data_IF_072678155858
#
_entry.id   IF_072678155858
#
_cell.length_a   1.000
_cell.length_b   1.000
_cell.length_c   1.000
_cell.angle_alpha   90.00
_cell.angle_beta   90.00
_cell.angle_gamma   90.00
#
_symmetry.space_group_name_H-M   'P 1'
#
loop_
_entity.id
_entity.type
_entity.pdbx_description
1 polymer ?
#
# COMPACT_ATOMS: atom_id res chain seq x y z
N UNK A 1 -2.26 -4.42 -5.28
CA UNK A 1 -1.93 -5.25 -4.09
C UNK A 1 -3.31 -5.40 -3.14
N UNK A 2 -4.03 -4.37 -3.60
CA UNK A 2 -5.39 -4.29 -2.59
C UNK A 2 -6.21 -5.75 -3.23
N UNK A 3 -6.23 -6.09 -4.16
CA UNK A 3 -6.89 -7.72 -4.92
C UNK A 3 -6.29 -8.45 -4.38
N UNK A 4 -4.85 -8.89 -3.81
CA UNK A 4 -4.53 -10.15 -3.40
C UNK A 4 -5.08 -10.66 -2.41
N UNK A 5 -5.53 -9.88 -1.30
CA UNK A 5 -6.16 -10.30 -0.23
C UNK A 5 -7.38 -11.00 -0.48
N UNK A 6 -8.12 -11.59 -1.72
CA UNK A 6 -8.96 -12.71 -1.72
C UNK A 6 -8.27 -13.65 -3.10
N UNK A 7 -8.61 -15.12 -3.15
CA UNK A 7 -8.06 -16.32 -3.56
C UNK A 7 -8.20 -15.85 -5.61
N UNK A 8 -7.04 -15.47 -6.37
CA UNK A 8 -7.40 -15.32 -7.40
C UNK A 8 -5.98 -16.58 -8.17
N UNK A 9 -6.86 -16.83 -9.37
CA UNK A 9 -6.09 -18.12 -10.10
C UNK A 9 -4.77 -17.80 -10.48
N UNK A 10 -4.54 -16.71 -11.20
CA UNK A 10 -3.70 -15.89 -11.83
C UNK A 10 -3.50 -14.33 -11.88
N UNK A 11 -2.61 -13.52 -12.62
CA UNK A 11 -2.98 -11.65 -12.77
C UNK A 11 -3.69 -11.62 -14.09
N UNK A 12 -3.57 -12.92 -14.64
CA UNK A 12 -4.55 -12.29 -16.58
C UNK A 12 -6.12 -12.56 -16.29
N UNK A 13 -6.27 -13.21 -14.56
CA UNK A 13 -7.59 -13.24 -14.60
C UNK A 13 -8.18 -11.48 -14.15
N UNK A 14 -7.27 -10.77 -13.93
CA UNK A 14 -7.74 -9.33 -13.30
C UNK A 14 -7.72 -8.98 -14.34
N UNK A 15 -8.89 -8.28 -14.65
CA UNK A 15 -8.85 -6.89 -15.74
C UNK A 15 -9.31 -5.27 -14.65
N UNK A 16 -8.83 -4.32 -15.71
CA UNK A 16 -8.64 -3.36 -15.34
C UNK A 16 -9.58 -2.37 -16.39
N UNK A 17 -10.13 -0.88 -15.27
CA UNK A 17 -11.19 -0.28 -16.26
C UNK A 17 -9.59 1.36 -15.61
N UNK A 18 -9.48 1.71 -16.96
CA UNK A 18 -8.83 2.78 -16.76
C UNK A 18 -9.84 4.45 -16.97
N UNK A 19 -9.55 5.12 -15.99
CA UNK A 19 -10.04 6.35 -16.31
C UNK A 19 -9.25 7.62 -16.33
N UNK A 20 -9.18 8.48 -17.27
CA UNK A 20 -8.19 9.84 -17.44
C UNK A 20 -9.29 11.01 -17.37
N UNK A 21 -8.27 11.86 -16.54
CA UNK A 21 -8.91 13.37 -16.64
C UNK A 21 -7.65 14.38 -16.69
N UNK A 22 -7.65 15.16 -17.49
CA UNK A 22 -6.84 16.01 -18.18
C UNK A 22 -7.58 17.14 -18.98
N UNK A 23 -6.53 18.33 -18.53
CA UNK A 23 -6.91 19.47 -19.17
C UNK A 23 -6.21 19.59 -20.82
N UNK A 24 -6.79 18.85 -22.17
CA UNK A 24 -5.93 18.65 -23.06
C UNK A 24 -6.58 20.03 -23.87
N UNK A 25 -5.48 20.16 -25.11
CA UNK A 25 -5.15 21.25 -25.69
C UNK A 25 -4.17 22.19 -25.81
N UNK A 26 -3.08 21.73 -25.07
CA UNK A 26 -1.78 22.23 -24.93
C UNK A 26 -0.87 21.44 -25.12
N UNK A 27 0.48 21.67 -25.18
CA UNK A 27 1.38 20.25 -25.61
C UNK A 27 1.34 19.63 -24.41
N UNK A 28 1.62 20.61 -23.42
CA UNK A 28 2.73 19.86 -22.00
C UNK A 28 1.16 18.56 -21.21
N UNK A 29 -0.13 18.83 -20.87
CA UNK A 29 -1.09 18.48 -20.88
C UNK A 29 -1.30 16.68 -21.39
N UNK A 30 -1.55 17.24 -23.11
CA UNK A 30 -1.14 16.30 -24.13
C UNK A 30 -0.20 15.52 -24.15
N UNK A 31 1.01 15.59 -24.17
CA UNK A 31 2.58 15.13 -23.92
C UNK A 31 1.95 14.24 -22.53
N UNK A 32 1.67 14.83 -21.32
CA UNK A 32 1.74 13.89 -20.73
C UNK A 32 0.74 12.60 -20.10
N UNK A 33 -0.44 13.01 -20.87
CA UNK A 33 -2.05 12.15 -21.02
C UNK A 33 -1.28 11.10 -22.19
N UNK A 34 -0.26 11.17 -22.86
CA UNK A 34 -0.05 10.16 -23.92
C UNK A 34 1.25 9.32 -23.02
N UNK A 35 2.02 10.15 -22.03
CA UNK A 35 2.88 9.34 -21.61
C UNK A 35 2.54 8.22 -20.56
N UNK A 36 1.61 8.89 -19.59
CA UNK A 36 0.63 8.29 -18.48
C UNK A 36 -0.22 7.09 -19.21
N UNK A 37 -0.34 7.16 -20.47
CA UNK A 37 -1.29 5.91 -21.14
C UNK A 37 -0.67 5.13 -21.63
N UNK A 38 0.35 5.53 -22.24
CA UNK A 38 1.30 4.48 -22.71
C UNK A 38 2.42 3.32 -21.25
N UNK A 39 2.64 4.01 -20.53
CA UNK A 39 3.28 3.44 -19.44
C UNK A 39 2.09 2.67 -18.94
N UNK A 40 1.20 2.76 -18.51
CA UNK A 40 0.09 1.65 -17.77
C UNK A 40 -0.46 0.65 -19.07
N UNK A 41 -0.13 1.19 -20.64
CA UNK A 41 -0.51 0.07 -21.47
C UNK A 41 0.74 -0.70 -21.23
N UNK A 42 1.50 -0.51 -21.31
CA UNK A 42 2.84 -1.00 -21.51
C UNK A 42 3.46 -2.01 -19.96
N UNK A 43 2.92 -1.26 -18.86
CA UNK A 43 2.71 -2.18 -17.52
C UNK A 43 2.04 -3.24 -17.51
N UNK A 44 0.65 -3.03 -18.33
CA UNK A 44 -0.29 -3.78 -17.95
C UNK A 44 -0.33 -5.24 -19.38
N UNK A 45 0.53 -4.84 -20.03
CA UNK A 45 0.79 -5.87 -21.13
C UNK A 45 2.00 -6.81 -20.40
N UNK A 46 2.67 -6.34 -19.90
CA UNK A 46 3.72 -7.29 -19.11
C UNK A 46 3.46 -8.45 -18.39
N UNK A 47 2.25 -7.32 -17.38
CA UNK A 47 1.81 -8.49 -16.41
C UNK A 47 0.49 -9.35 -16.63
N UNK A 48 0.38 -9.31 -18.04
CA UNK A 48 -0.84 -9.90 -18.81
C UNK A 48 -2.29 -9.44 -18.52
N UNK A 49 -2.23 -8.41 -17.78
CA UNK A 49 -3.58 -7.91 -17.44
C UNK A 49 -4.45 -6.95 -18.55
N UNK A 50 -5.23 -7.29 -18.62
CA UNK A 50 -6.53 -6.13 -19.69
C UNK A 50 -6.82 -5.25 -19.33
N UNK A 51 -6.95 -4.08 -20.23
CA UNK A 51 -7.84 -2.93 -19.62
C UNK A 51 -8.98 -3.22 -20.82
N UNK A 52 -10.36 -3.56 -20.57
CA UNK A 52 -11.15 -3.91 -21.78
C UNK A 52 -11.75 -2.60 -21.58
N UNK A 53 -11.87 -1.72 -21.04
CA UNK A 53 -13.18 -0.99 -20.90
C UNK A 53 -12.67 0.58 -20.06
N UNK A 54 -12.66 2.13 -20.42
CA UNK A 54 -12.37 3.19 -19.62
C UNK A 54 -13.43 4.17 -20.39
N UNK A 55 -12.90 5.22 -19.68
CA UNK A 55 -13.09 6.71 -20.28
C UNK A 55 -12.14 7.88 -19.93
N UNK A 56 -12.58 8.75 -20.50
CA UNK A 56 -12.09 10.12 -20.40
C UNK A 56 -12.43 11.20 -19.78
N UNK A 57 -12.01 12.41 -19.67
CA UNK A 57 -12.85 13.68 -19.18
C UNK A 57 -11.40 14.56 -19.42
N UNK A 58 -11.51 15.11 -20.59
CA UNK A 58 -10.15 15.91 -21.67
C UNK A 58 -10.53 17.11 -21.30
N UNK A 59 -11.75 17.90 -21.15
CA UNK A 59 -11.96 19.30 -20.77
C UNK A 59 -12.03 19.97 -19.22
N UNK A 60 -10.59 19.12 -18.34
CA UNK A 60 -10.84 19.79 -17.22
C UNK A 60 -10.26 21.02 -16.65
N UNK A 61 -10.77 22.31 -17.54
CA UNK A 61 -9.93 23.36 -16.96
C UNK A 61 -11.94 23.75 -16.77
N UNK A 62 -11.23 25.59 -16.39
CA UNK A 62 -12.27 26.43 -15.77
C UNK A 62 -11.86 27.65 -15.90
N UNK A 63 -12.59 28.30 -16.61
CA UNK A 63 -12.31 29.66 -16.80
C UNK A 63 -13.10 30.84 -16.28
N UNK A 64 -12.52 31.77 -16.05
CA UNK A 64 -13.50 32.85 -15.64
C UNK A 64 -13.31 34.37 -15.52
N UNK A 65 -13.64 35.56 -15.86
CA UNK A 65 -13.35 36.36 -16.16
C UNK A 65 -13.91 37.59 -14.56
N UNK A 66 -12.84 38.47 -14.16
CA UNK A 66 -12.91 39.35 -13.49
C UNK A 66 -13.37 40.46 -14.75
N UNK A 67 -13.64 41.76 -13.59
CA UNK A 67 -13.39 43.29 -14.39
C UNK A 67 -11.88 43.63 -15.06
N UNK A 68 -10.75 42.97 -14.75
CA UNK A 68 -9.60 43.49 -15.08
C UNK A 68 -8.93 42.46 -15.91
N UNK A 69 -9.16 41.06 -15.67
CA UNK A 69 -8.75 40.01 -15.64
C UNK A 69 -9.13 38.74 -16.14
N UNK A 70 -9.03 37.95 -17.18
CA UNK A 70 -8.85 36.60 -17.44
C UNK A 70 -8.81 35.08 -16.47
N UNK A 71 -9.12 34.63 -16.00
CA UNK A 71 -8.59 33.50 -15.05
C UNK A 71 -8.75 31.70 -15.83
N UNK A 72 -7.85 31.38 -16.14
CA UNK A 72 -7.93 29.81 -16.17
C UNK A 72 -7.19 28.96 -14.79
N UNK A 73 -7.65 27.40 -14.60
CA UNK A 73 -7.40 26.78 -13.69
C UNK A 73 -7.53 25.14 -14.54
N UNK A 74 -6.26 24.54 -14.57
CA UNK A 74 -6.31 23.26 -14.92
C UNK A 74 -5.95 22.21 -14.24
N UNK A 75 -7.04 21.12 -14.13
CA UNK A 75 -6.46 20.07 -13.29
C UNK A 75 -5.69 19.36 -13.81
N UNK A 76 -4.62 18.73 -13.00
CA UNK A 76 -3.41 18.21 -13.50
C UNK A 76 -3.96 17.04 -13.92
N UNK A 77 -3.27 16.14 -14.78
CA UNK A 77 -3.54 14.45 -15.25
C UNK A 77 -3.45 14.00 -14.00
N UNK A 78 -4.59 13.10 -13.97
CA UNK A 78 -5.11 12.33 -12.78
C UNK A 78 -5.85 10.91 -13.61
N UNK A 79 -5.46 9.81 -13.15
CA UNK A 79 -5.43 8.44 -13.29
C UNK A 79 -6.68 7.62 -12.70
N UNK A 80 -7.49 7.40 -12.58
CA UNK A 80 -8.39 6.11 -11.78
C UNK A 80 -8.36 4.81 -12.41
N UNK A 81 -7.65 3.62 -11.59
CA UNK A 81 -7.28 2.60 -12.02
C UNK A 81 -8.31 1.66 -11.13
N UNK A 82 -9.54 1.00 -11.99
CA UNK A 82 -10.13 -0.12 -11.10
C UNK A 82 -10.12 -1.39 -11.40
N UNK A 83 -9.23 -2.31 -10.73
CA UNK A 83 -9.31 -3.76 -10.83
C UNK A 83 -10.21 -4.28 -10.47
N UNK A 84 -10.67 -4.79 -11.18
CA UNK A 84 -11.35 -6.82 -10.89
C UNK A 84 -11.33 -8.04 -11.32
N UNK A 85 -11.69 -9.09 -10.45
CA UNK A 85 -10.80 -9.99 -10.46
C UNK A 85 -12.46 -11.11 -10.35
N UNK A 86 -12.81 -11.96 -11.09
CA UNK A 86 -13.24 -13.60 -10.01
C UNK A 86 -12.09 -14.23 -9.01
N UNK A 87 -13.45 -14.05 -8.11
CA UNK A 87 -13.06 -14.65 -6.75
C UNK A 87 -13.26 -16.08 -6.60
N UNK A 88 -12.31 -17.51 -6.56
CA UNK A 88 -12.20 -18.80 -6.39
C UNK A 88 -13.31 -19.46 -5.55
N UNK A 89 -12.91 -18.89 -4.28
CA UNK A 89 -13.60 -19.36 -3.09
C UNK A 89 -13.82 -18.13 -1.96
N UNK A 90 -15.16 -17.44 -2.17
CA UNK A 90 -14.97 -15.80 -1.09
C UNK A 90 -14.61 -16.31 0.59
N UNK A 91 -14.59 -17.82 0.88
CA UNK A 91 -14.34 -18.16 2.11
C UNK A 91 -12.67 -18.48 2.76
N UNK A 92 -11.80 -18.07 1.26
CA UNK A 92 -10.67 -18.05 1.35
C UNK A 92 -10.36 -16.31 1.45
N UNK A 93 -11.22 -15.85 1.19
CA UNK A 93 -10.38 -13.92 1.18
C UNK A 93 -10.00 -13.86 2.88
N UNK A 94 -8.79 -13.40 2.82
CA UNK A 94 -8.36 -12.73 3.80
C UNK A 94 -8.74 -11.25 4.14
N UNK A 95 -8.86 -10.80 5.25
CA UNK A 95 -9.49 -9.32 5.68
C UNK A 95 -8.18 -8.80 6.60
N UNK A 96 -8.59 -7.51 6.91
CA UNK A 96 -7.51 -6.77 7.80
C UNK A 96 -7.57 -7.41 9.20
N UNK A 97 -8.75 -8.42 9.54
CA UNK A 97 -8.78 -9.12 11.15
C UNK A 97 -7.89 -10.01 11.59
N UNK A 98 -7.40 -9.57 12.68
CA UNK A 98 -6.67 -10.11 13.09
C UNK A 98 -7.06 -11.78 13.53
N UNK A 99 -6.83 -12.74 13.24
CA UNK A 99 -7.26 -14.58 13.81
C UNK A 99 -6.26 -14.73 15.38
N UNK A 100 -6.97 -15.46 15.74
CA UNK A 100 -6.24 -16.23 16.62
C UNK A 100 -5.44 -16.90 16.78
N UNK A 101 -4.03 -16.64 17.08
CA UNK A 101 -3.12 -17.42 17.34
C UNK A 101 -2.11 -17.54 18.15
N UNK A 102 -1.84 -18.42 18.64
CA UNK A 102 -0.94 -18.62 20.31
C UNK A 102 0.47 -17.68 20.19
N UNK A 103 0.80 -16.60 19.06
CA UNK A 103 2.06 -16.63 18.91
C UNK A 103 1.67 -15.24 17.33
N UNK A 104 0.91 -13.84 17.80
CA UNK A 104 0.37 -13.56 16.57
C UNK A 104 1.77 -12.26 16.51
N UNK A 105 2.20 -12.49 15.16
CA UNK A 105 2.93 -11.61 14.37
C UNK A 105 2.95 -10.58 13.48
N UNK A 106 3.39 -9.56 13.51
CA UNK A 106 3.02 -8.93 12.01
C UNK A 106 4.41 -8.33 11.59
N UNK A 107 4.33 -9.06 10.04
CA UNK A 107 5.50 -8.73 9.08
C UNK A 107 5.07 -7.83 7.67
N UNK A 108 5.92 -7.05 7.46
CA UNK A 108 6.08 -5.98 6.34
C UNK A 108 6.51 -7.38 5.26
N UNK A 109 5.77 -7.08 4.04
CA UNK A 109 6.44 -8.05 3.15
C UNK A 109 6.31 -6.75 1.86
N UNK A 110 7.54 -6.71 1.25
CA UNK A 110 8.09 -6.00 -0.18
C UNK A 110 9.29 -6.42 -1.03
N UNK A 111 8.74 -5.73 -1.94
CA UNK A 111 9.90 -6.16 -3.12
C UNK A 111 11.10 -5.64 -2.93
N UNK A 112 12.16 -6.93 -3.48
CA UNK A 112 13.63 -6.24 -2.62
C UNK A 112 14.23 -4.79 -3.80
N UNK A 113 13.74 -4.94 -4.57
CA UNK A 113 13.99 -3.23 -5.51
C UNK A 113 13.22 -2.13 -4.76
N UNK A 114 12.51 -2.26 -4.13
CA UNK A 114 12.15 -0.88 -2.96
C UNK A 114 13.06 -0.73 -2.02
N UNK A 115 14.28 -1.47 -2.02
CA UNK A 115 15.08 -1.10 -0.89
C UNK A 115 16.00 -0.04 -1.73
N UNK A 116 15.99 0.45 -2.85
CA UNK A 116 16.58 1.62 -3.02
C UNK A 116 16.31 2.87 -3.24
N UNK A 117 15.17 2.86 -2.44
CA UNK A 117 14.64 4.33 -1.98
C UNK A 117 15.05 5.38 -2.11
N UNK A 118 15.43 6.41 -3.19
CA UNK A 118 15.75 7.64 -3.13
C UNK A 118 15.12 8.74 -2.31
N UNK A 119 15.63 9.71 -1.62
CA UNK A 119 14.23 10.22 -0.87
C UNK A 119 14.14 11.37 -1.57
N UNK A 120 12.29 10.90 -1.82
CA UNK A 120 11.42 11.61 -2.33
C UNK A 120 11.53 11.32 -4.09
N UNK A 121 12.12 9.86 -3.84
CA UNK A 121 11.45 9.27 -5.05
C UNK A 121 10.37 8.67 -5.25
N UNK A 122 9.46 8.64 -6.47
CA UNK A 122 8.46 7.69 -6.72
C UNK A 122 8.62 6.76 -7.29
N UNK A 123 8.21 5.74 -5.70
CA UNK A 123 8.44 4.00 -6.39
C UNK A 123 8.46 3.66 -7.50
N UNK A 124 8.96 3.22 -8.11
CA UNK A 124 9.11 2.74 -9.36
C UNK A 124 9.20 1.34 -9.05
N UNK A 125 8.43 0.33 -9.77
CA UNK A 125 8.16 -0.94 -9.89
C UNK A 125 8.59 -2.00 -10.74
N UNK A 126 9.04 -2.65 -10.91
CA UNK A 126 9.05 -3.83 -12.19
C UNK A 126 7.96 -4.59 -12.59
N UNK A 127 7.57 -4.79 -13.65
CA UNK A 127 6.07 -5.68 -13.67
C UNK A 127 6.73 -7.62 -13.17
N UNK A 128 7.77 -7.93 -12.91
CA UNK A 128 8.02 -9.00 -12.58
C UNK A 128 8.29 -9.01 -10.43
N UNK A 129 8.77 -7.83 -10.09
CA UNK A 129 8.49 -8.18 -8.82
C UNK A 129 7.04 -7.82 -8.00
N UNK A 130 5.79 -7.35 -9.16
CA UNK A 130 4.90 -7.35 -8.80
C UNK A 130 4.18 -9.22 -8.86
N UNK A 131 4.69 -9.52 -9.85
CA UNK A 131 4.43 -10.77 -10.37
C UNK A 131 4.86 -11.85 -9.01
N UNK A 132 5.91 -11.28 -8.76
CA UNK A 132 6.62 -12.54 -7.32
C UNK A 132 5.90 -12.19 -6.06
N UNK A 133 5.59 -10.68 -5.74
CA UNK A 133 4.27 -10.56 -4.91
C UNK A 133 3.44 -10.95 -5.05
N UNK A 134 2.81 -10.87 -6.19
CA UNK A 134 1.40 -11.66 -6.39
C UNK A 134 1.21 -13.11 -6.00
N UNK A 135 2.38 -14.35 -6.23
CA UNK A 135 2.45 -15.82 -6.30
C UNK A 135 3.04 -15.79 -4.90
N UNK A 136 3.22 -15.29 -4.34
CA UNK A 136 3.80 -15.25 -2.93
C UNK A 136 3.09 -14.89 -1.63
N UNK A 137 2.04 -14.41 -2.03
CA UNK A 137 0.96 -13.90 -1.40
C UNK A 137 -0.17 -14.91 -1.75
N UNK A 138 -0.37 -15.08 -2.97
CA UNK A 138 -1.73 -15.84 -3.16
C UNK A 138 -1.73 -17.41 -2.77
N UNK A 139 0.06 -18.13 -2.95
CA UNK A 139 0.66 -18.98 -2.27
C UNK A 139 0.13 -19.87 -0.75
N UNK A 140 0.96 -18.58 -0.13
CA UNK A 140 0.29 -18.66 1.56
C UNK A 140 -0.46 -17.61 1.59
N UNK A 141 -1.55 -17.41 0.97
CA UNK A 141 -3.24 -17.31 1.51
C UNK A 141 -3.71 -18.98 1.56
N UNK A 142 -3.50 -19.37 0.33
CA UNK A 142 -4.14 -20.86 -0.04
C UNK A 142 -3.54 -21.31 1.06
N UNK A 143 -2.56 -21.52 1.34
CA UNK A 143 -1.99 -22.73 2.58
C UNK A 143 -2.09 -22.28 4.05
N UNK A 144 -2.80 -21.21 4.02
CA UNK A 144 -3.12 -20.77 5.40
C UNK A 144 -2.40 -20.13 6.24
N UNK A 145 -0.91 -18.99 5.83
CA UNK A 145 0.28 -19.01 6.47
C UNK A 145 0.03 -17.79 6.61
N UNK A 146 -0.77 -16.84 5.95
CA UNK A 146 -0.89 -15.55 6.06
C UNK A 146 -2.50 -15.49 6.74
N UNK A 147 -2.67 -14.83 8.12
CA UNK A 147 -4.02 -14.90 8.75
C UNK A 147 -4.69 -13.90 8.70
N UNK A 148 -3.78 -12.43 8.35
CA UNK A 148 -4.62 -11.36 8.06
C UNK A 148 -3.67 -10.46 6.99
N UNK A 149 -4.23 -9.39 6.43
CA UNK A 149 -3.30 -9.04 5.37
C UNK A 149 -3.64 -7.44 4.83
N UNK A 150 -3.50 -6.12 5.35
CA UNK A 150 -3.22 -5.17 4.50
C UNK A 150 -2.47 -4.29 3.77
N UNK A 151 -2.96 -3.79 2.35
CA UNK A 151 -1.70 -3.44 1.52
C UNK A 151 -1.08 -2.38 2.02
N UNK A 152 -0.04 -1.51 1.62
CA UNK A 152 0.92 -0.17 2.18
C UNK A 152 0.06 0.63 0.86
N UNK A 153 -0.68 1.64 1.06
CA UNK A 153 -0.96 2.47 0.21
C UNK A 153 -0.85 3.75 0.68
N UNK A 154 -1.67 5.23 0.54
CA UNK A 154 -1.71 6.58 1.26
C UNK A 154 -0.93 6.56 2.36
N UNK A 155 -0.33 7.07 2.76
CA UNK A 155 0.31 7.21 3.92
C UNK A 155 1.37 6.25 4.50
N UNK A 156 1.84 5.25 3.76
CA UNK A 156 3.04 4.00 4.00
C UNK A 156 2.83 3.39 4.69
N UNK A 157 3.66 2.42 5.78
CA UNK A 157 3.35 1.83 6.60
C UNK A 157 2.99 2.19 7.72
N UNK A 158 2.92 3.10 8.36
CA UNK A 158 2.82 3.72 9.83
C UNK A 158 1.19 3.74 9.32
N UNK A 159 0.71 4.26 8.18
CA UNK A 159 -0.74 4.74 8.15
C UNK A 159 -1.83 3.29 7.98
N UNK A 160 -1.20 2.13 7.26
CA UNK A 160 -1.50 0.82 7.33
C UNK A 160 -1.57 0.06 8.55
N UNK A 161 -0.21 0.26 9.34
CA UNK A 161 -0.55 -0.25 10.57
C UNK A 161 -1.35 0.21 11.54
N UNK A 162 -1.46 1.22 11.75
CA UNK A 162 -2.82 2.24 11.87
C UNK A 162 -4.00 1.60 11.79
N UNK A 163 -4.69 1.88 10.41
CA UNK A 163 -5.37 1.02 9.82
C UNK A 163 -5.86 -0.33 10.56
N UNK A 164 -4.82 -1.17 10.79
CA UNK A 164 -4.96 -2.53 11.17
C UNK A 164 -5.70 -2.35 12.55
N UNK A 165 -4.41 -1.32 13.07
CA UNK A 165 -5.66 -1.09 14.91
C UNK A 165 -6.52 -0.59 14.94
N UNK A 166 -7.17 0.41 13.89
CA UNK A 166 -8.36 0.85 14.34
C UNK A 166 -9.63 -0.18 13.98
N UNK A 167 -9.35 -1.28 12.85
CA UNK A 167 -10.25 -2.37 12.32
C UNK A 167 -9.95 -3.32 13.65
N UNK A 168 -8.98 -3.46 14.20
CA UNK A 168 -8.82 -4.63 15.84
C UNK A 168 -9.44 -4.42 17.06
N UNK A 169 -9.40 -2.86 17.27
CA UNK A 169 -9.00 -2.08 18.22
C UNK A 169 -8.15 -2.98 19.28
N UNK A 170 -7.24 -3.21 18.24
CA UNK A 170 -5.81 -3.61 19.10
C UNK A 170 -4.59 -2.82 18.44
N UNK A 171 -3.88 -2.20 19.53
CA UNK A 171 -2.69 -1.70 19.14
C UNK A 171 -1.35 -2.35 18.55
N UNK A 172 -0.45 -1.86 18.57
CA UNK A 172 1.09 -2.55 17.90
C UNK A 172 2.15 -2.16 19.06
N UNK A 173 2.83 -3.52 19.69
CA UNK A 173 4.03 -3.11 19.83
C UNK A 173 5.56 -3.31 18.76
N UNK A 174 6.24 -2.71 18.66
CA UNK A 174 7.32 -2.73 17.22
C UNK A 174 8.59 -2.68 18.29
N UNK A 175 9.76 -3.21 18.63
CA UNK A 175 10.79 -3.25 18.58
C UNK A 175 11.85 -3.54 17.64
N UNK A 176 12.07 -2.10 17.13
CA UNK A 176 13.34 -1.59 16.21
C UNK A 176 14.56 -2.11 16.52
N UNK A 177 14.99 -2.91 15.34
CA UNK A 177 16.39 -3.55 15.62
C UNK A 177 17.60 -2.36 15.74
N UNK A 178 18.33 -2.15 16.31
CA UNK A 178 19.73 -1.57 16.48
C UNK A 178 20.89 -2.17 15.39
N UNK A 179 20.47 -1.83 14.20
CA UNK A 179 21.64 -2.54 13.30
C UNK A 179 23.39 -2.57 13.92
N UNK A 180 23.07 -3.98 14.20
CA UNK A 180 24.67 -4.69 13.78
C UNK A 180 24.94 -5.93 13.67
N UNK A 181 23.82 -6.68 12.85
CA UNK A 181 23.79 -7.66 12.31
C UNK A 181 23.66 -7.80 10.88
N UNK A 182 24.61 -8.43 9.85
CA UNK A 182 24.52 -8.68 8.60
C UNK A 182 22.85 -9.38 7.75
N UNK A 183 22.30 -9.44 8.92
CA UNK A 183 20.97 -9.48 8.72
C UNK A 183 19.66 -8.76 8.35
N UNK A 184 20.11 -7.52 8.55
CA UNK A 184 18.83 -6.21 8.96
C UNK A 184 19.10 -5.42 7.84
N UNK A 185 17.80 -5.67 6.84
CA UNK A 185 17.53 -5.01 5.22
C UNK A 185 17.53 -3.42 5.40
N UNK A 186 17.56 -2.43 6.55
CA UNK A 186 17.45 -1.55 6.88
C UNK A 186 18.66 -0.51 7.83
N UNK A 187 19.50 0.53 7.86
CA UNK A 187 19.93 0.92 8.83
C UNK A 187 18.73 1.55 9.99
N UNK A 188 18.95 1.78 11.42
CA UNK A 188 18.12 2.16 11.98
C UNK A 188 17.84 3.51 11.52
N UNK A 189 18.68 4.08 10.67
CA UNK A 189 17.86 5.71 10.15
C UNK A 189 16.87 5.62 9.36
N UNK A 190 17.00 4.43 8.52
CA UNK A 190 15.81 4.17 6.89
C UNK A 190 15.05 4.09 7.63
N UNK A 191 15.30 2.48 8.62
CA UNK A 191 13.63 2.24 9.42
C UNK A 191 12.96 3.63 9.92
N UNK A 192 13.57 4.73 10.85
CA UNK A 192 13.12 5.63 11.41
C UNK A 192 12.74 6.74 10.71
N UNK A 193 13.15 7.15 9.75
CA UNK A 193 13.09 8.41 8.85
C UNK A 193 12.15 7.97 7.19
N UNK A 194 12.49 7.22 6.91
CA UNK A 194 11.96 6.85 5.55
C UNK A 194 11.12 6.07 5.44
N UNK A 195 11.12 4.88 5.67
CA UNK A 195 10.38 3.57 5.89
C UNK A 195 8.92 3.85 6.42
N UNK A 196 8.37 4.30 7.70
CA UNK A 196 7.04 4.58 8.49
C UNK A 196 5.86 5.36 7.24
N UNK A 197 6.58 5.95 6.38
CA UNK A 197 5.77 6.80 5.62
C UNK A 197 6.34 6.63 4.08
N UNK A 198 6.89 5.91 3.75
CA UNK A 198 7.17 5.27 2.11
C UNK A 198 5.99 4.52 1.70
N UNK A 199 5.18 5.50 0.10
CA UNK A 199 4.20 4.56 -0.07
C UNK A 199 5.11 3.49 -1.23
N UNK A 200 5.67 2.36 -0.31
CA UNK A 200 5.94 2.20 -1.83
C UNK A 200 5.19 0.49 -1.57
N UNK A 201 5.04 -0.29 -2.39
CA UNK A 201 4.75 -2.23 -2.74
C UNK A 201 4.80 -2.45 -2.12
N UNK A 202 3.59 -2.84 -1.12
CA UNK A 202 3.93 -4.26 -0.05
C UNK A 202 2.62 -4.26 0.79
N UNK A 203 2.91 -5.58 1.83
CA UNK A 203 1.39 -5.70 2.53
C UNK A 203 2.18 -5.79 4.23
N UNK A 204 1.48 -5.39 4.78
CA UNK A 204 1.05 -5.83 5.98
C UNK A 204 0.31 -7.34 6.12
N UNK A 205 1.11 -8.45 6.86
CA UNK A 205 0.55 -9.57 7.00
C UNK A 205 0.64 -10.01 8.55
N UNK A 206 -0.52 -10.68 8.95
CA UNK A 206 -0.07 -11.83 10.47
C UNK A 206 -0.10 -12.57 9.94
N UNK A 207 0.93 -13.23 10.81
CA UNK A 207 0.80 -15.12 10.72
C UNK A 207 1.32 -15.39 12.11
N UNK A 208 1.17 -16.51 12.13
CA UNK A 208 1.96 -17.22 13.68
C UNK A 208 3.43 -17.14 13.75
N UNK A 209 4.29 -16.66 14.88
CA UNK A 209 5.60 -16.24 14.49
C UNK A 209 6.64 -17.85 14.38
N UNK A 210 5.72 -18.97 14.63
CA UNK A 210 6.70 -20.56 14.31
C UNK A 210 6.68 -20.30 13.00
N UNK A 211 6.26 -19.47 12.02
CA UNK A 211 6.60 -19.87 10.35
C UNK A 211 6.81 -18.70 9.97
N UNK A 212 7.74 -17.68 10.91
CA UNK A 212 8.05 -16.60 10.29
C UNK A 212 9.69 -16.85 9.57
N UNK A 213 10.49 -17.83 9.62
CA UNK A 213 11.66 -18.44 9.13
C UNK A 213 11.43 -19.09 8.05
N UNK A 214 10.70 -19.45 7.55
CA UNK A 214 10.05 -20.13 6.49
C UNK A 214 9.40 -19.11 5.46
N UNK A 215 8.78 -18.51 6.25
CA UNK A 215 7.90 -17.53 4.97
C UNK A 215 9.01 -16.74 4.62
N UNK A 216 9.41 -16.29 5.56
CA UNK A 216 11.25 -15.19 5.46
C UNK A 216 12.11 -15.71 4.38
N UNK A 217 12.40 -17.25 4.64
CA UNK A 217 12.78 -18.34 3.20
C UNK A 217 13.07 -18.03 2.08
N UNK A 218 11.11 -18.71 1.91
CA UNK A 218 10.88 -18.23 0.91
C UNK A 218 10.12 -17.45 0.06
N UNK A 219 10.22 -16.48 0.51
CA UNK A 219 10.03 -14.88 -0.08
C UNK A 219 11.81 -14.30 -0.28
N UNK A 220 12.95 -14.70 0.33
CA UNK A 220 13.58 -14.24 -0.36
C UNK A 220 14.23 -14.78 -1.52
N UNK A 221 13.49 -16.20 -1.76
CA UNK A 221 14.12 -16.94 -3.24
C UNK A 221 12.95 -16.56 -4.34
N UNK A 222 12.30 -15.65 -4.32
CA UNK A 222 11.48 -15.19 -4.92
C UNK A 222 11.88 -13.45 -5.00
N UNK A 223 12.81 -12.27 -4.62
CA UNK A 223 13.25 -11.41 -4.45
C UNK A 223 12.36 -10.14 -3.73
N UNK A 224 12.19 -11.14 -2.57
CA UNK A 224 10.72 -10.17 -1.53
C UNK A 224 11.56 -10.38 -0.26
N UNK A 225 11.51 -8.80 0.43
CA UNK A 225 11.74 -9.49 1.67
C UNK A 225 10.83 -8.83 2.21
N UNK A 226 11.02 -9.47 4.09
CA UNK A 226 10.35 -9.62 4.69
C UNK A 226 10.45 -9.27 6.13
N UNK A 227 10.16 -8.23 6.97
CA UNK A 227 10.76 -7.81 8.40
C UNK A 227 9.91 -7.86 9.53
N UNK A 228 10.03 -8.00 10.73
CA UNK A 228 8.76 -7.74 11.16
C UNK A 228 8.30 -6.54 12.44
N UNK A 229 7.43 -6.09 11.70
CA UNK A 229 7.04 -5.01 12.80
C UNK A 229 6.00 -4.79 13.64
N UNK A 230 6.09 -5.66 14.19
CA UNK A 230 5.39 -5.68 15.70
C UNK A 230 4.57 -6.80 15.89
N UNK A 231 3.93 -6.95 17.21
CA UNK A 231 3.00 -7.51 17.51
C UNK A 231 1.82 -6.87 18.00
N UNK A 232 0.51 -7.36 17.97
CA UNK A 232 -0.95 -6.80 18.14
C UNK A 232 -0.90 -6.92 19.91
N UNK A 233 -0.76 -5.83 20.66
CA UNK A 233 -0.95 -5.55 21.64
C UNK A 233 -1.59 -4.38 22.76
N UNK A 234 -2.42 -4.39 22.76
CA UNK A 234 -2.74 -3.13 24.14
C UNK A 234 -3.62 -1.85 22.98
N UNK A 235 -3.35 -0.83 23.59
CA UNK A 235 -4.50 -0.06 22.40
C UNK A 235 -3.64 1.35 22.79
N UNK A 236 -2.08 0.69 21.95
CA UNK A 236 -1.55 1.71 21.69
C UNK A 236 -0.28 1.42 20.19
N UNK A 237 -0.19 2.38 19.64
CA UNK A 237 0.60 1.89 18.96
C UNK A 237 2.47 2.67 19.29
N UNK A 238 3.12 1.41 19.81
CA UNK A 238 4.61 1.79 20.07
C UNK A 238 5.43 1.07 19.36
N UNK A 239 6.27 1.76 19.15
CA UNK A 239 7.39 1.94 18.23
C UNK A 239 8.51 2.18 19.05
N UNK A 240 9.48 1.37 19.36
CA UNK A 240 10.77 1.71 20.42
C UNK A 240 11.93 1.16 19.91
N UNK A 241 12.92 1.43 20.13
CA UNK A 241 14.64 0.71 19.93
C UNK A 241 14.45 -0.54 20.96
N UNK A 242 15.71 -0.86 20.37
CA UNK A 242 16.17 -2.09 21.74
C UNK A 242 16.18 -1.67 22.60
N UNK A 243 17.03 -0.46 22.67
CA UNK A 243 17.77 -0.03 23.88
C UNK A 243 16.54 0.74 24.75
N UNK A 244 15.08 0.60 24.71
CA UNK A 244 13.04 1.53 25.15
C UNK A 244 13.89 3.31 24.82
N UNK A 245 14.53 3.17 23.66
CA UNK A 245 14.20 4.86 23.19
C UNK A 245 12.90 5.09 22.55
N UNK A 246 11.87 5.57 23.10
CA UNK A 246 10.51 6.05 22.22
C UNK A 246 10.28 6.29 21.10
N UNK A 247 10.33 6.29 20.16
CA UNK A 247 10.06 6.65 19.08
C UNK A 247 8.83 7.43 18.59
N UNK A 248 7.80 6.48 18.44
CA UNK A 248 6.46 6.70 18.67
C UNK A 248 5.62 6.20 19.81
N UNK A 249 4.71 6.66 20.66
CA UNK A 249 3.46 6.44 21.30
C UNK A 249 2.37 7.18 21.02
N UNK A 250 1.46 6.72 20.65
CA UNK A 250 0.22 6.94 20.24
C UNK A 250 -1.08 6.07 21.26
N UNK A 251 -1.82 6.84 21.39
CA UNK A 251 -3.27 5.73 21.49
C UNK A 251 -3.67 5.50 20.59
N UNK A 252 -4.33 4.33 19.86
CA UNK A 252 -5.15 4.00 18.56
C UNK A 252 -6.34 4.74 18.52
N UNK A 253 -7.15 5.23 19.71
CA UNK A 253 -8.14 6.11 19.14
C UNK A 253 -7.79 7.96 18.61
N UNK A 254 -6.69 8.15 19.13
CA UNK A 254 -6.10 9.65 18.87
C UNK A 254 -5.79 9.69 17.44
N UNK A 255 -5.12 8.38 17.50
CA UNK A 255 -5.06 8.49 15.78
C UNK A 255 -6.15 8.11 14.95
N UNK A 256 -6.98 7.09 15.07
CA UNK A 256 -8.71 6.93 14.68
C UNK A 256 -9.01 8.39 14.24
N UNK A 257 -8.92 9.05 15.51
CA UNK A 257 -9.73 10.81 15.04
C UNK A 257 -9.11 11.77 14.35
N UNK A 258 -7.71 11.42 14.16
CA UNK A 258 -7.14 12.20 13.67
C UNK A 258 -7.27 11.78 11.93
N UNK A 259 -7.18 10.45 12.00
CA UNK A 259 -7.15 9.77 10.14
C UNK A 259 -8.42 10.26 9.68
N UNK A 260 -9.91 10.17 10.49
CA UNK A 260 -11.29 10.37 10.39
C UNK A 260 -11.72 11.68 10.09
N UNK A 261 -10.62 12.48 10.89
CA UNK A 261 -10.78 14.36 11.06
C UNK A 261 -11.52 14.86 9.83
N UNK A 262 -11.04 14.90 9.12
CA UNK A 262 -10.97 15.80 7.56
C UNK A 262 -12.24 15.34 6.93
N UNK A 263 -12.48 13.82 6.73
CA UNK A 263 -13.61 13.36 6.28
C UNK A 263 -15.31 13.92 6.96
N UNK A 264 -14.95 13.89 8.67
CA UNK A 264 -15.68 14.65 9.30
C UNK A 264 -16.57 15.72 9.57
N UNK A 265 -15.38 16.25 9.31
CA UNK A 265 -15.44 18.15 8.87
C UNK A 265 -16.37 18.37 7.12
N UNK A 266 -15.38 17.70 6.47
CA UNK A 266 -16.62 17.58 5.21
C UNK A 266 -17.65 17.25 5.18
N UNK A 267 -17.83 16.38 6.03
CA UNK A 267 -19.53 15.70 5.94
C UNK A 267 -19.87 16.76 6.85
N UNK A 268 -19.58 17.20 7.84
CA UNK A 268 -20.43 18.26 9.03
C UNK A 268 -20.50 19.40 8.23
N UNK A 269 -19.73 19.89 7.28
CA UNK A 269 -20.12 21.39 6.31
C UNK A 269 -21.14 21.52 5.05
N UNK A 270 -21.00 19.49 4.87
CA UNK A 270 -22.44 19.63 3.36
C UNK A 270 -23.52 19.43 4.28
N UNK A 271 -23.88 18.54 4.98
CA UNK A 271 -25.06 18.13 5.53
C UNK A 271 -25.44 19.25 6.81
N UNK A 272 -25.16 20.27 7.00
CA UNK A 272 -25.27 21.46 7.91
C UNK A 272 -26.09 22.97 6.96
#
# INVERSE_FOLDING_TARGET
>A
MNLVSVPISSLSNIKVSANWMSATGNNVDDLNLRLGVQALSDFCVDLNIAIPVGKDSLSMSTTWDSEEHSFEVNSPLSGIITAVANVNDVRQAITTEYQNTAHPLLAYVFPDENLALEKNAIPDISPDAIKSMFDFLQENIRNKSILALHDVSDGGLLCCLSELCFTNKIGITWEVANNSSTDEIFTLEEQLKLFPFAETIGAVIQIDAKNYDLLRSSAKQMDISMCQVGKPVGKRISIKTKNNNVILDKCITDLERAWSQTSYHIKAMRDN
#
